data_IF_396777897117
#
_entry.id   IF_396777897117
#
_cell.length_a   1.000
_cell.length_b   1.000
_cell.length_c   1.000
_cell.angle_alpha   90.00
_cell.angle_beta   90.00
_cell.angle_gamma   90.00
#
_symmetry.space_group_name_H-M   'P 1'
#
loop_
_entity.id
_entity.type
_entity.pdbx_description
1 polymer ?
#
# COMPACT_ATOMS: atom_id res chain seq x y z
N UNK A 1 -0.56 15.53 -37.45
CA UNK A 1 -1.57 14.75 -36.51
C UNK A 1 -2.81 15.99 -36.55
N UNK A 2 -4.22 15.74 -36.94
CA UNK A 2 -5.39 16.26 -37.39
C UNK A 2 -5.56 17.09 -35.62
N UNK A 3 -6.11 18.44 -35.69
CA UNK A 3 -6.27 19.16 -34.54
C UNK A 3 -7.75 19.28 -34.40
N UNK A 4 -8.28 20.22 -33.33
CA UNK A 4 -9.69 20.64 -33.11
C UNK A 4 -10.52 20.97 -34.29
N UNK A 5 -9.80 22.18 -34.94
CA UNK A 5 -10.09 22.68 -36.20
C UNK A 5 -10.75 22.09 -37.46
N UNK A 6 -10.11 21.40 -37.51
CA UNK A 6 -9.90 19.71 -38.20
C UNK A 6 -11.35 19.14 -38.44
N UNK A 7 -11.44 18.78 -36.86
CA UNK A 7 -12.83 18.26 -36.65
C UNK A 7 -13.59 19.25 -36.95
N UNK A 8 -13.72 20.57 -36.22
CA UNK A 8 -14.91 21.47 -36.84
C UNK A 8 -15.29 21.54 -38.17
N UNK A 9 -14.27 21.82 -39.20
CA UNK A 9 -14.08 21.74 -40.52
C UNK A 9 -15.03 20.63 -40.88
N UNK A 10 -14.91 19.25 -40.43
CA UNK A 10 -15.20 18.13 -40.85
C UNK A 10 -17.08 18.01 -40.65
N UNK A 11 -17.08 18.63 -39.59
CA UNK A 11 -18.12 18.53 -38.53
C UNK A 11 -19.39 19.08 -39.17
N UNK A 12 -18.87 20.25 -39.64
CA UNK A 12 -19.92 21.79 -39.61
C UNK A 12 -20.23 22.37 -38.66
N UNK A 13 -18.65 22.56 -37.89
CA UNK A 13 -19.15 23.02 -36.48
C UNK A 13 -18.27 23.87 -35.88
N UNK A 14 -18.54 25.00 -35.07
CA UNK A 14 -17.54 25.53 -34.46
C UNK A 14 -16.84 24.78 -33.36
N UNK A 15 -15.71 25.53 -33.21
CA UNK A 15 -14.87 24.32 -32.53
C UNK A 15 -15.17 24.15 -30.82
N UNK A 16 -15.73 25.13 -30.53
CA UNK A 16 -16.45 25.19 -29.03
C UNK A 16 -17.34 24.82 -29.10
N UNK A 17 -18.28 23.92 -30.33
CA UNK A 17 -19.04 23.09 -30.03
C UNK A 17 -18.82 21.79 -30.12
N UNK A 18 -17.60 21.42 -31.14
CA UNK A 18 -16.94 20.08 -30.88
C UNK A 18 -16.38 19.85 -29.35
N UNK A 19 -14.92 20.83 -28.77
CA UNK A 19 -15.00 20.88 -27.59
C UNK A 19 -16.13 20.66 -26.55
N UNK A 20 -17.41 21.06 -26.41
CA UNK A 20 -18.74 20.66 -25.93
C UNK A 20 -18.97 19.38 -26.04
N UNK A 21 -19.18 19.12 -27.52
CA UNK A 21 -19.98 17.67 -27.60
C UNK A 21 -18.83 16.65 -26.78
N UNK A 22 -17.41 16.64 -27.05
CA UNK A 22 -16.51 15.83 -26.56
C UNK A 22 -16.03 16.03 -25.24
N UNK A 23 -16.34 17.32 -24.33
CA UNK A 23 -16.33 17.20 -23.14
C UNK A 23 -17.35 17.26 -22.50
N UNK A 24 -18.52 17.15 -22.54
CA UNK A 24 -19.99 17.23 -21.50
C UNK A 24 -20.99 16.93 -22.85
N UNK A 25 -20.83 15.49 -23.34
CA UNK A 25 -21.78 15.37 -24.40
C UNK A 25 -23.37 15.57 -23.70
N UNK A 26 -23.44 15.06 -22.98
CA UNK A 26 -25.15 15.71 -22.24
C UNK A 26 -25.73 17.13 -22.24
N UNK A 27 -24.74 18.13 -22.38
CA UNK A 27 -24.87 19.21 -22.66
C UNK A 27 -25.03 19.44 -24.81
N UNK A 28 -24.95 18.99 -25.50
CA UNK A 28 -25.26 18.65 -26.70
C UNK A 28 -26.29 17.84 -27.16
N UNK A 29 -26.92 17.95 -28.18
CA UNK A 29 -27.81 16.82 -29.01
C UNK A 29 -27.19 15.79 -28.89
N UNK A 30 -28.10 14.29 -29.18
CA UNK A 30 -27.70 13.22 -29.74
C UNK A 30 -27.39 13.82 -31.40
N UNK A 31 -27.82 14.26 -32.30
CA UNK A 31 -27.69 14.36 -33.14
C UNK A 31 -26.52 15.27 -33.59
N UNK A 32 -25.72 15.95 -32.81
CA UNK A 32 -24.29 17.13 -32.59
C UNK A 32 -23.64 16.20 -32.00
N UNK A 33 -23.63 15.42 -31.56
CA UNK A 33 -22.75 14.60 -31.14
C UNK A 33 -22.24 13.31 -31.60
N UNK A 34 -23.18 12.50 -32.21
CA UNK A 34 -23.35 11.56 -33.69
C UNK A 34 -21.98 12.29 -34.55
N UNK A 35 -22.56 13.63 -34.87
CA UNK A 35 -21.72 14.62 -36.01
C UNK A 35 -20.64 14.40 -35.81
N UNK A 36 -20.53 14.86 -34.33
CA UNK A 36 -18.70 15.03 -33.82
C UNK A 36 -17.98 13.99 -33.57
N UNK A 37 -18.78 12.99 -33.32
CA UNK A 37 -17.83 11.73 -33.19
C UNK A 37 -17.48 11.45 -34.92
N UNK A 38 -18.33 11.26 -35.44
CA UNK A 38 -18.40 10.82 -37.46
C UNK A 38 -17.15 11.46 -37.72
N UNK A 39 -17.52 12.89 -37.51
CA UNK A 39 -15.80 13.84 -37.79
C UNK A 39 -14.63 13.19 -36.85
N UNK A 40 -14.40 12.57 -36.11
CA UNK A 40 -13.22 12.63 -35.28
C UNK A 40 -12.98 11.26 -35.61
N UNK A 41 -13.80 10.53 -35.74
CA UNK A 41 -13.37 8.98 -36.59
C UNK A 41 -12.97 9.06 -37.92
N UNK A 42 -13.37 10.20 -38.98
CA UNK A 42 -12.93 10.87 -39.98
C UNK A 42 -11.51 11.15 -40.07
N UNK A 43 -11.13 12.05 -39.86
CA UNK A 43 -9.82 12.53 -39.19
C UNK A 43 -9.16 12.30 -38.35
N UNK A 44 -9.21 11.09 -38.14
CA UNK A 44 -8.06 10.43 -36.95
C UNK A 44 -7.56 11.54 -36.09
N UNK A 45 -8.76 12.11 -35.54
CA UNK A 45 -8.86 13.21 -34.29
C UNK A 45 -8.64 12.56 -33.02
N UNK A 46 -7.36 12.77 -32.02
CA UNK A 46 -7.08 11.85 -31.28
C UNK A 46 -6.97 13.47 -29.99
N UNK A 47 -7.79 13.46 -29.24
CA UNK A 47 -7.68 14.98 -28.36
C UNK A 47 -6.45 15.02 -27.73
N UNK A 48 -5.82 15.87 -27.77
CA UNK A 48 -4.46 16.19 -27.25
C UNK A 48 -4.48 16.71 -25.46
N UNK A 49 -4.46 15.73 -24.63
CA UNK A 49 -4.60 15.51 -23.23
C UNK A 49 -3.32 16.52 -22.56
N UNK A 50 -2.59 16.71 -23.24
CA UNK A 50 -1.57 18.07 -23.27
C UNK A 50 -2.25 19.60 -22.69
N UNK A 51 -2.67 19.68 -24.16
CA UNK A 51 -3.63 20.97 -24.32
C UNK A 51 -4.81 20.82 -23.75
N UNK A 52 -5.46 19.98 -23.48
CA UNK A 52 -6.37 19.24 -22.21
C UNK A 52 -6.08 20.31 -20.65
N UNK A 53 -5.39 19.67 -20.31
CA UNK A 53 -4.26 19.72 -18.89
C UNK A 53 -4.09 21.04 -18.95
N UNK A 54 -3.29 21.65 -19.79
CA UNK A 54 -2.84 23.41 -19.63
C UNK A 54 -4.22 24.20 -19.42
N UNK A 55 -5.08 23.78 -20.46
CA UNK A 55 -6.22 24.89 -19.80
C UNK A 55 -7.10 24.70 -18.55
N UNK A 56 -7.28 23.47 -18.25
CA UNK A 56 -7.49 23.22 -17.37
C UNK A 56 -6.88 23.18 -15.66
N UNK A 57 -5.52 23.65 -15.71
CA UNK A 57 -4.58 23.80 -14.53
C UNK A 57 -4.21 22.20 -13.72
N UNK A 58 -5.00 21.00 -14.25
CA UNK A 58 -5.17 20.08 -13.74
C UNK A 58 -4.25 19.03 -14.44
N UNK A 59 -3.24 18.13 -14.32
CA UNK A 59 -2.86 16.77 -14.99
C UNK A 59 -3.87 15.75 -14.79
N UNK A 60 -4.15 15.43 -14.00
CA UNK A 60 -5.99 14.62 -14.03
C UNK A 60 -5.06 12.88 -13.82
N UNK A 61 -3.89 13.29 -13.30
CA UNK A 61 -2.91 12.30 -12.76
C UNK A 61 -2.85 12.67 -11.16
N UNK A 62 -1.98 10.99 -10.92
CA UNK A 62 -1.84 11.36 -9.41
C UNK A 62 -0.79 10.52 -9.12
N UNK A 63 0.38 10.86 -8.48
CA UNK A 63 1.41 10.23 -8.20
C UNK A 63 1.14 9.11 -7.02
N UNK A 64 1.91 7.95 -7.02
CA UNK A 64 1.56 6.90 -5.74
C UNK A 64 3.64 6.44 -5.39
N UNK A 65 3.44 7.06 -4.22
CA UNK A 65 4.84 6.70 -4.12
C UNK A 65 4.94 5.40 -3.05
N UNK A 66 5.56 4.61 -3.76
CA UNK A 66 5.91 2.95 -3.05
C UNK A 66 7.62 2.56 -2.54
N UNK A 67 7.87 1.58 -1.57
CA UNK A 67 8.88 2.02 -1.19
C UNK A 67 9.36 0.33 -1.78
N UNK A 68 8.75 -0.10 -2.71
CA UNK A 68 9.22 -1.01 -3.29
C UNK A 68 7.87 -1.84 -3.92
N UNK A 69 8.33 -1.73 -4.98
CA UNK A 69 7.60 -2.49 -6.43
C UNK A 69 6.91 -3.72 -6.11
N UNK A 70 8.24 -4.43 -5.75
CA UNK A 70 8.31 -5.94 -6.13
C UNK A 70 7.48 -6.73 -4.92
N UNK A 71 6.93 -5.41 -3.69
CA UNK A 71 6.37 -6.19 -2.60
C UNK A 71 5.16 -6.27 -2.66
N UNK A 72 4.39 -7.84 -3.09
CA UNK A 72 2.57 -7.87 -3.22
C UNK A 72 1.89 -6.99 -2.39
N UNK A 73 1.87 -6.74 -0.78
CA UNK A 73 1.15 -6.26 -0.38
C UNK A 73 1.08 -4.61 -0.95
N UNK A 74 1.76 -4.05 -1.37
CA UNK A 74 1.56 -2.86 -1.93
C UNK A 74 1.28 -2.72 -3.80
N UNK A 75 1.23 -4.00 -4.29
CA UNK A 75 0.17 -4.16 -5.26
C UNK A 75 -0.79 -3.98 -5.01
N UNK A 76 -1.42 -4.69 -3.76
CA UNK A 76 -2.79 -4.88 -3.42
C UNK A 76 -3.26 -3.47 -3.29
N UNK A 77 -2.85 -2.55 -2.24
CA UNK A 77 -3.12 -1.13 -2.34
C UNK A 77 -3.20 -0.33 -3.38
N UNK A 78 -2.19 -0.38 -4.32
CA UNK A 78 -1.85 -0.21 -5.90
C UNK A 78 -3.35 -0.13 -6.60
N UNK A 79 -3.45 -1.68 -6.51
CA UNK A 79 -4.87 -2.07 -7.50
C UNK A 79 -6.33 -0.75 -6.40
N UNK A 80 -6.12 -1.42 -5.24
CA UNK A 80 -6.89 -0.24 -4.81
C UNK A 80 -7.34 1.02 -5.28
N UNK A 81 -6.13 1.69 -5.26
CA UNK A 81 -5.69 3.29 -5.85
C UNK A 81 -6.42 3.23 -7.14
N UNK A 82 -5.65 2.23 -8.28
CA UNK A 82 -6.09 2.08 -9.34
C UNK A 82 -7.67 1.81 -10.13
N UNK A 83 -8.18 1.13 -8.78
CA UNK A 83 -9.65 0.93 -9.06
C UNK A 83 -10.53 2.54 -9.15
N UNK A 84 -10.11 2.96 -8.07
CA UNK A 84 -10.47 4.40 -7.86
C UNK A 84 -10.43 5.82 -8.68
N UNK A 85 -8.87 5.64 -9.01
CA UNK A 85 -8.27 6.40 -9.93
C UNK A 85 -9.23 6.60 -11.49
N UNK A 86 -9.16 5.09 -11.66
CA UNK A 86 -9.79 5.45 -12.75
C UNK A 86 -11.36 5.29 -13.44
N UNK A 87 -11.71 5.06 -12.31
CA UNK A 87 -13.47 5.70 -12.04
C UNK A 87 -14.25 6.89 -12.02
N UNK A 88 -12.66 7.95 -11.69
CA UNK A 88 -13.23 8.91 -11.53
C UNK A 88 -11.97 9.67 -12.81
N UNK A 89 -11.69 9.12 -13.79
CA UNK A 89 -10.54 9.62 -14.83
C UNK A 89 -9.14 10.15 -14.63
N UNK A 90 -8.76 9.68 -13.69
CA UNK A 90 -7.19 10.36 -13.30
C UNK A 90 -6.47 8.53 -13.60
N UNK A 91 -5.21 9.12 -14.34
CA UNK A 91 -4.56 8.16 -14.47
C UNK A 91 -3.11 8.21 -13.33
N UNK A 92 -2.66 6.96 -13.22
CA UNK A 92 -1.52 6.88 -11.72
C UNK A 92 -0.12 6.59 -12.56
N UNK A 93 0.71 7.02 -11.79
CA UNK A 93 1.99 7.34 -11.92
C UNK A 93 2.61 6.47 -10.66
N UNK A 94 3.65 5.27 -10.87
CA UNK A 94 4.01 4.78 -9.71
C UNK A 94 5.69 5.40 -9.58
N UNK A 95 6.00 5.89 -8.81
CA UNK A 95 7.29 6.32 -8.21
C UNK A 95 7.68 4.84 -7.01
N UNK A 96 8.76 4.41 -7.39
CA UNK A 96 9.59 3.37 -6.72
C UNK A 96 10.45 4.19 -5.76
N UNK A 97 10.31 4.03 -4.47
CA UNK A 97 11.22 5.23 -3.73
C UNK A 97 12.52 4.13 -2.98
N UNK A 98 11.99 2.87 -2.65
CA UNK A 98 13.10 2.32 -2.01
C UNK A 98 13.76 2.45 -0.66
N UNK A 99 12.69 3.50 -0.36
CA UNK A 99 12.99 4.05 1.31
C UNK A 99 14.33 5.42 1.19
N UNK A 100 14.47 5.92 -0.36
CA UNK A 100 15.45 6.53 -0.58
C UNK A 100 14.93 8.23 -0.77
N UNK A 101 15.14 9.22 0.27
CA UNK A 101 14.80 10.12 0.27
C UNK A 101 15.24 11.16 -1.32
N UNK A 102 16.36 10.66 -1.96
CA UNK A 102 16.95 11.31 -3.28
C UNK A 102 15.82 11.06 -4.26
N UNK A 103 15.31 9.67 -3.98
CA UNK A 103 14.24 9.31 -5.08
C UNK A 103 12.76 9.73 -4.45
N UNK A 104 12.79 10.04 -3.24
CA UNK A 104 10.85 10.58 -3.03
C UNK A 104 11.37 12.08 -3.89
N UNK A 105 12.06 12.84 -3.32
CA UNK A 105 12.30 14.28 -3.82
C UNK A 105 12.41 14.42 -5.20
N UNK A 106 13.11 13.17 -5.78
CA UNK A 106 13.28 13.42 -7.55
C UNK A 106 11.68 13.44 -7.77
N UNK A 107 10.62 12.48 -7.64
CA UNK A 107 9.29 12.37 -8.16
C UNK A 107 8.55 13.26 -7.47
N UNK A 108 8.84 14.39 -5.93
CA UNK A 108 7.90 14.80 -5.72
C UNK A 108 8.23 16.07 -6.52
N UNK A 109 8.88 16.15 -7.70
CA UNK A 109 9.09 17.67 -8.64
C UNK A 109 8.27 17.03 -9.88
N UNK A 110 7.77 16.10 -10.02
CA UNK A 110 6.43 15.45 -10.93
C UNK A 110 5.47 15.85 -10.14
N UNK A 111 5.04 16.55 -9.32
CA UNK A 111 4.06 17.70 -8.88
C UNK A 111 4.63 18.63 -8.60
N UNK A 112 5.40 19.11 -8.40
CA UNK A 112 5.77 20.42 -8.37
C UNK A 112 5.50 21.32 -10.03
N UNK A 113 5.90 20.35 -11.08
CA UNK A 113 5.98 20.33 -12.49
C UNK A 113 4.71 20.50 -13.02
N UNK A 114 3.50 20.13 -12.10
CA UNK A 114 2.22 19.84 -12.73
C UNK A 114 1.82 18.65 -13.35
N UNK A 115 2.51 17.31 -13.69
CA UNK A 115 2.47 16.23 -14.11
C UNK A 115 1.59 15.47 -13.24
N UNK A 116 1.16 15.50 -12.14
CA UNK A 116 0.77 15.06 -11.20
C UNK A 116 0.13 16.40 -10.11
N UNK A 117 -1.56 15.76 -10.10
CA UNK A 117 -2.11 16.60 -9.41
C UNK A 117 -1.90 16.42 -8.03
N UNK A 118 -1.77 15.45 -7.26
CA UNK A 118 -1.33 14.97 -5.81
C UNK A 118 -0.71 13.67 -5.70
N UNK A 119 -0.60 13.53 -4.39
CA UNK A 119 0.28 12.46 -4.01
C UNK A 119 -0.69 11.41 -3.25
N UNK A 120 -0.40 9.86 -3.41
CA UNK A 120 -0.47 8.99 -2.20
C UNK A 120 1.07 8.49 -2.15
N UNK A 121 1.03 8.03 -0.28
CA UNK A 121 2.66 7.92 -0.16
C UNK A 121 2.10 6.70 0.79
N UNK A 122 2.82 5.80 0.23
CA UNK A 122 2.84 4.46 0.80
C UNK A 122 4.25 3.90 1.91
N UNK A 123 5.00 4.53 1.46
CA UNK A 123 6.54 4.46 2.64
C UNK A 123 5.66 5.11 3.89
N UNK A 124 6.47 5.13 4.61
CA UNK A 124 6.48 5.54 6.26
C UNK A 124 6.93 6.90 5.95
N UNK A 125 6.20 7.92 6.80
CA UNK A 125 6.75 9.26 6.66
C UNK A 125 7.83 9.13 8.41
N UNK A 126 8.57 9.48 7.88
CA UNK A 126 9.93 9.60 9.04
C UNK A 126 10.14 11.09 9.29
N UNK A 127 8.36 11.60 9.19
CA UNK A 127 8.32 13.19 9.80
C UNK A 127 9.31 14.51 9.32
N UNK A 128 9.79 14.18 8.31
CA UNK A 128 10.63 15.16 7.33
C UNK A 128 9.85 15.88 6.50
N UNK A 129 9.62 17.24 6.64
CA UNK A 129 8.73 17.90 6.31
C UNK A 129 7.20 17.84 5.06
N UNK A 130 6.49 16.63 6.30
CA UNK A 130 5.43 16.30 5.64
C UNK A 130 4.07 17.53 6.12
N UNK A 131 4.91 18.80 6.90
CA UNK A 131 3.82 19.87 7.19
C UNK A 131 4.01 21.12 5.75
N UNK A 132 5.67 21.02 5.34
CA UNK A 132 5.55 21.94 4.18
C UNK A 132 5.12 20.75 3.00
N UNK A 133 4.89 20.01 2.40
CA UNK A 133 4.67 19.12 1.44
C UNK A 133 3.41 19.90 1.46
N UNK A 134 2.28 19.23 2.37
CA UNK A 134 0.97 19.19 2.34
C UNK A 134 0.30 20.66 2.50
N UNK A 135 1.17 21.66 2.43
CA UNK A 135 0.99 22.95 2.47
C UNK A 135 1.31 23.12 0.99
N UNK A 136 2.12 22.53 0.15
CA UNK A 136 2.31 22.67 -1.48
C UNK A 136 1.55 21.87 -2.30
N UNK A 137 1.54 20.84 -1.69
CA UNK A 137 0.13 20.07 -3.19
C UNK A 137 -0.83 18.91 -1.95
N UNK A 138 -1.74 18.26 -2.47
CA UNK A 138 -2.87 17.36 -1.81
C UNK A 138 -1.38 16.27 -1.89
N UNK A 139 -1.66 15.79 -0.34
CA UNK A 139 -1.03 14.55 0.21
C UNK A 139 -1.62 13.70 0.91
N UNK A 140 -1.84 12.52 0.88
CA UNK A 140 -2.55 10.99 1.74
C UNK A 140 -1.83 9.96 1.46
N UNK A 141 -1.73 9.75 3.09
CA UNK A 141 -1.06 8.33 3.09
C UNK A 141 -1.76 7.20 3.45
N UNK A 142 -1.44 6.30 2.62
CA UNK A 142 -2.29 4.79 3.05
C UNK A 142 -1.15 4.09 2.92
N UNK A 143 -1.40 2.96 4.20
CA UNK A 143 -0.62 2.37 5.35
C UNK A 143 -0.08 3.46 6.04
N UNK A 144 -0.39 4.38 6.71
CA UNK A 144 0.42 5.79 7.05
C UNK A 144 0.67 5.33 8.65
N UNK A 145 1.65 6.04 9.54
CA UNK A 145 1.98 5.62 10.91
C UNK A 145 1.43 7.22 11.74
N UNK A 146 1.00 6.88 13.09
CA UNK A 146 0.38 7.62 13.84
C UNK A 146 1.10 9.29 14.05
N UNK A 147 2.71 9.34 13.31
CA UNK A 147 3.03 11.12 12.73
C UNK A 147 2.41 11.67 11.82
N UNK A 148 2.10 11.30 11.14
CA UNK A 148 1.41 12.17 9.72
C UNK A 148 0.65 13.22 10.35
N UNK A 149 0.85 14.55 9.27
CA UNK A 149 -0.50 15.34 9.73
C UNK A 149 -0.99 15.71 8.39
N UNK A 150 -1.24 14.99 7.46
CA UNK A 150 -1.62 14.68 6.68
C UNK A 150 -2.77 13.77 6.46
N UNK A 151 -3.84 13.43 6.08
CA UNK A 151 -5.15 12.49 5.89
C UNK A 151 -4.34 11.17 5.62
N UNK A 152 -4.39 9.83 6.61
CA UNK A 152 -4.19 8.61 6.75
C UNK A 152 -5.01 7.66 7.10
N UNK A 153 -4.54 6.78 6.21
CA UNK A 153 -5.56 5.13 6.15
C UNK A 153 -4.85 4.42 6.11
N UNK A 154 -4.88 3.50 7.42
CA UNK A 154 -4.18 2.60 7.83
C UNK A 154 -4.86 1.32 8.88
N UNK A 155 -4.10 0.57 9.52
CA UNK A 155 -4.49 -0.37 10.57
C UNK A 155 -4.40 0.09 11.79
N UNK A 156 -4.82 -1.06 12.98
CA UNK A 156 -4.33 -0.27 14.25
C UNK A 156 -3.06 -1.62 14.34
N UNK A 157 -1.87 -1.34 13.76
CA UNK A 157 -0.47 -2.24 13.98
C UNK A 157 -0.31 -2.50 15.59
N UNK A 158 -0.63 -2.29 16.17
CA UNK A 158 -0.25 -2.73 17.58
C UNK A 158 -0.99 -3.82 18.02
N UNK A 159 -2.51 -3.26 18.07
CA UNK A 159 -3.56 -4.36 18.12
C UNK A 159 -3.30 -5.13 17.29
N UNK A 160 -3.52 -5.45 16.29
CA UNK A 160 -2.68 -6.29 15.26
C UNK A 160 -1.70 -7.35 15.92
N UNK A 161 -0.64 -7.04 15.70
CA UNK A 161 0.73 -7.63 16.70
C UNK A 161 0.23 -8.24 17.73
N UNK A 162 -0.78 -7.41 18.60
CA UNK A 162 -0.69 -7.82 19.88
C UNK A 162 -1.65 -9.36 19.53
N UNK A 163 -2.89 -8.90 18.87
CA UNK A 163 -3.56 -10.03 18.61
C UNK A 163 -2.90 -11.67 17.93
N UNK A 164 -1.94 -11.49 17.07
CA UNK A 164 -1.01 -12.48 16.41
C UNK A 164 -0.11 -12.95 17.70
N UNK A 165 0.34 -12.19 18.60
CA UNK A 165 0.94 -12.85 19.51
C UNK A 165 0.56 -13.15 20.67
N UNK A 166 -0.73 -12.94 20.99
CA UNK A 166 -2.00 -13.85 21.92
C UNK A 166 -2.77 -14.84 21.25
N UNK A 167 -2.65 -14.87 19.74
CA UNK A 167 -2.60 -16.46 19.36
C UNK A 167 -2.15 -17.76 19.59
N UNK A 168 0.08 -17.20 19.22
CA UNK A 168 0.92 -18.03 19.94
C UNK A 168 0.85 -18.54 21.26
N UNK A 169 0.09 -17.02 22.31
CA UNK A 169 0.59 -17.85 23.80
C UNK A 169 -0.74 -18.57 24.06
N UNK A 170 -1.63 -18.62 23.70
CA UNK A 170 -2.66 -19.43 23.57
C UNK A 170 -3.37 -20.60 23.18
N UNK A 171 -2.48 -20.56 22.18
CA UNK A 171 -1.50 -22.16 21.62
C UNK A 171 -0.13 -22.81 22.57
N UNK A 172 -0.38 -22.36 24.00
CA UNK A 172 0.87 -22.76 24.53
C UNK A 172 2.27 -22.24 24.39
N UNK A 173 2.57 -21.28 23.18
CA UNK A 173 4.23 -20.92 22.97
C UNK A 173 4.19 -20.24 24.54
N UNK A 174 5.72 -19.98 24.86
CA UNK A 174 6.29 -19.43 25.80
C UNK A 174 7.12 -18.56 25.65
N UNK A 175 8.38 -19.47 24.59
CA UNK A 175 9.33 -19.03 23.84
C UNK A 175 9.12 -18.31 22.57
N UNK A 176 8.54 -17.26 22.48
CA UNK A 176 8.04 -16.63 20.67
C UNK A 176 9.15 -15.69 20.61
N UNK A 177 9.71 -16.03 19.16
CA UNK A 177 10.63 -15.22 19.13
C UNK A 177 9.68 -13.99 17.62
N UNK A 178 10.84 -12.94 17.38
CA UNK A 178 9.93 -12.17 16.38
C UNK A 178 11.06 -11.52 15.69
N UNK A 179 10.53 -11.56 14.24
CA UNK A 179 11.47 -10.78 13.17
C UNK A 179 11.04 -9.42 12.80
N UNK A 180 11.25 -8.80 13.55
CA UNK A 180 11.09 -7.42 13.29
C UNK A 180 11.55 -6.55 11.80
N UNK A 181 10.70 -5.77 11.12
CA UNK A 181 11.18 -5.20 9.62
C UNK A 181 12.54 -3.47 10.47
N UNK A 182 13.19 -3.39 10.00
CA UNK A 182 13.94 -2.26 10.40
C UNK A 182 13.50 -1.14 11.19
N UNK A 183 14.68 -1.22 12.37
CA UNK A 183 14.57 -0.64 13.71
C UNK A 183 13.42 0.61 13.83
N UNK A 184 13.80 1.50 12.64
CA UNK A 184 13.26 2.77 12.57
C UNK A 184 12.08 2.57 11.81
N UNK A 185 11.93 2.16 11.18
CA UNK A 185 10.37 1.76 10.44
C UNK A 185 9.22 1.70 11.80
N UNK A 186 8.27 3.18 11.74
CA UNK A 186 6.79 3.12 12.48
C UNK A 186 5.99 1.66 12.35
N UNK A 187 6.16 1.26 11.23
CA UNK A 187 5.24 -0.10 11.57
C UNK A 187 5.90 -1.46 12.10
N UNK A 188 7.38 -1.26 12.02
CA UNK A 188 8.09 -1.89 13.11
C UNK A 188 7.72 -2.23 14.40
N UNK A 189 7.97 -0.41 14.63
CA UNK A 189 7.59 0.09 16.16
C UNK A 189 6.57 -0.10 16.60
N UNK A 190 5.07 0.04 15.64
CA UNK A 190 3.82 -0.68 16.82
C UNK A 190 3.72 -2.03 16.92
N UNK A 191 4.10 -1.99 15.85
CA UNK A 191 4.00 -3.99 16.27
C UNK A 191 4.72 -4.70 17.07
N UNK A 192 6.28 -3.98 17.32
CA UNK A 192 6.96 -4.42 18.43
C UNK A 192 6.25 -3.99 19.67
N UNK A 193 5.75 -2.98 20.05
CA UNK A 193 4.65 -2.52 21.21
C UNK A 193 3.31 -3.55 21.63
N UNK A 194 3.08 -3.33 20.03
CA UNK A 194 1.92 -5.19 20.54
C UNK A 194 2.75 -6.03 20.65
N UNK A 195 3.29 -6.76 20.44
CA UNK A 195 4.05 -7.74 20.29
C UNK A 195 4.35 -7.69 21.74
N UNK A 196 5.26 -6.56 22.71
CA UNK A 196 5.41 -6.71 23.54
C UNK A 196 4.12 -6.63 24.70
N UNK A 197 3.42 -6.07 24.59
CA UNK A 197 2.24 -5.76 25.37
C UNK A 197 1.41 -6.99 25.44
N UNK A 198 1.35 -7.97 24.51
CA UNK A 198 0.86 -9.73 24.96
C UNK A 198 2.26 -10.64 25.38
N UNK A 199 2.83 -10.08 25.34
CA UNK A 199 3.72 -11.03 26.07
C UNK A 199 4.23 -10.41 27.86
N UNK A 200 3.67 -9.55 27.98
CA UNK A 200 3.69 -8.67 29.33
C UNK A 200 1.92 -9.02 30.04
N UNK A 201 0.91 -9.18 29.43
CA UNK A 201 -0.30 -9.40 29.60
C UNK A 201 -0.06 -10.86 30.26
N UNK A 202 0.63 -11.43 29.39
CA UNK A 202 0.78 -13.07 30.00
C UNK A 202 1.92 -13.31 31.07
N UNK A 203 2.26 -12.17 31.20
CA UNK A 203 3.54 -12.66 32.35
C UNK A 203 5.03 -13.05 32.22
N UNK A 204 4.96 -13.14 30.42
CA UNK A 204 6.28 -13.60 29.82
C UNK A 204 7.26 -12.68 29.95
N UNK A 205 8.31 -12.39 29.96
CA UNK A 205 9.83 -12.02 29.89
C UNK A 205 9.95 -11.61 28.85
N UNK A 206 9.99 -10.10 28.19
CA UNK A 206 10.97 -9.67 26.68
C UNK A 206 12.52 -10.31 27.26
N UNK A 207 12.62 -11.60 26.18
CA UNK A 207 14.16 -11.35 25.71
C UNK A 207 14.40 -11.06 24.38
N UNK A 208 15.48 -10.02 24.82
CA UNK A 208 15.79 -9.26 23.46
C UNK A 208 16.85 -10.31 22.68
N UNK A 209 17.54 -11.45 23.11
CA UNK A 209 18.08 -12.59 22.49
C UNK A 209 16.76 -13.51 21.39
N UNK A 210 15.68 -12.92 21.66
CA UNK A 210 14.41 -13.56 20.47
C UNK A 210 14.49 -12.60 19.08
N UNK A 211 14.78 -11.28 19.53
CA UNK A 211 14.33 -10.57 18.65
C UNK A 211 15.50 -10.32 17.56
N UNK A 212 15.21 -10.34 15.97
CA UNK A 212 16.11 -9.81 15.12
C UNK A 212 15.58 -9.39 14.22
N UNK A 213 15.79 -8.45 13.11
CA UNK A 213 15.53 -7.27 12.26
C UNK A 213 15.83 -7.80 11.33
N UNK A 214 14.99 -7.69 10.28
CA UNK A 214 14.90 -7.70 8.92
C UNK A 214 14.81 -6.50 7.98
N UNK A 215 14.73 -6.92 6.96
CA UNK A 215 14.27 -5.72 5.59
C UNK A 215 13.29 -5.55 4.95
N UNK A 216 12.16 -6.42 5.34
CA UNK A 216 10.91 -7.32 4.87
C UNK A 216 11.27 -7.81 3.61
N UNK A 217 12.31 -8.37 3.69
CA UNK A 217 12.75 -9.55 2.32
C UNK A 217 12.52 -10.71 3.16
N UNK A 218 11.85 -12.23 2.35
CA UNK A 218 12.47 -13.57 2.46
C UNK A 218 13.85 -13.89 2.57
N UNK A 219 14.65 -13.38 2.27
CA UNK A 219 16.25 -13.56 2.55
C UNK A 219 16.71 -13.36 4.26
N UNK A 220 16.19 -11.78 4.61
CA UNK A 220 16.28 -11.31 5.84
C UNK A 220 15.76 -12.39 6.66
N UNK A 221 14.45 -12.45 6.69
CA UNK A 221 13.35 -14.08 7.27
C UNK A 221 13.99 -15.02 7.43
N UNK A 222 14.84 -15.73 6.20
CA UNK A 222 15.67 -16.71 6.48
C UNK A 222 16.86 -17.08 7.63
N UNK A 223 17.45 -15.77 6.89
CA UNK A 223 18.02 -15.29 8.00
C UNK A 223 18.65 -15.22 9.35
N UNK A 224 17.36 -14.86 9.91
CA UNK A 224 17.04 -14.57 11.52
C UNK A 224 16.27 -15.90 11.91
N UNK A 225 15.72 -16.78 10.86
CA UNK A 225 15.24 -18.36 11.72
C UNK A 225 16.70 -18.41 11.90
N UNK A 226 17.78 -18.43 10.77
CA UNK A 226 18.51 -19.66 10.68
C UNK A 226 19.14 -18.88 12.38
N UNK A 227 19.21 -17.80 12.60
CA UNK A 227 20.11 -17.74 13.88
C UNK A 227 19.27 -17.71 15.76
N UNK A 228 18.05 -18.04 15.14
CA UNK A 228 17.08 -18.51 15.99
C UNK A 228 17.38 -19.86 16.53
N UNK A 229 17.19 -20.99 15.19
CA UNK A 229 17.63 -22.25 15.30
C UNK A 229 18.80 -22.94 15.84
N UNK A 230 20.13 -21.62 15.52
CA UNK A 230 21.16 -21.82 16.48
C UNK A 230 21.29 -21.60 17.81
N UNK A 231 20.37 -21.22 18.56
CA UNK A 231 20.31 -21.29 19.87
C UNK A 231 20.13 -22.32 20.54
N UNK A 232 20.92 -22.38 22.29
CA UNK A 232 20.74 -23.80 22.42
C UNK A 232 19.43 -23.61 22.63
N UNK A 233 18.72 -22.69 23.66
CA UNK A 233 17.54 -23.09 24.28
C UNK A 233 16.56 -21.99 22.54
N UNK A 234 15.86 -22.88 22.27
CA UNK A 234 15.26 -22.48 20.61
C UNK A 234 14.03 -21.88 21.13
N UNK A 235 13.26 -20.91 20.22
CA UNK A 235 11.90 -20.52 20.31
C UNK A 235 11.59 -21.81 19.98
N UNK A 236 9.93 -21.95 20.46
CA UNK A 236 8.88 -22.87 19.80
C UNK A 236 7.78 -21.65 18.62
N UNK A 237 8.30 -20.59 18.84
CA UNK A 237 7.01 -20.52 17.73
C UNK A 237 8.20 -19.01 17.23
N UNK A 238 7.74 -18.51 16.19
CA UNK A 238 8.15 -17.11 15.17
C UNK A 238 7.02 -16.27 15.04
N UNK A 239 7.12 -15.19 15.10
CA UNK A 239 6.10 -13.82 14.55
C UNK A 239 6.87 -13.50 14.07
N UNK A 240 6.74 -13.27 12.73
CA UNK A 240 7.28 -12.05 11.48
C UNK A 240 6.51 -11.12 11.34
N UNK A 241 6.74 -10.02 11.30
CA UNK A 241 6.05 -8.92 11.08
C UNK A 241 5.70 -8.49 9.66
N UNK A 242 5.82 -9.57 8.67
CA UNK A 242 5.31 -9.76 7.51
C UNK A 242 5.39 -10.96 6.91
N UNK A 243 4.62 -11.19 5.82
CA UNK A 243 4.63 -12.46 5.38
C UNK A 243 5.92 -13.10 4.33
N UNK A 244 6.48 -12.23 3.37
CA UNK A 244 7.78 -12.14 2.80
C UNK A 244 9.17 -13.04 3.72
N UNK A 245 9.07 -12.66 5.14
CA UNK A 245 9.90 -13.11 6.34
C UNK A 245 9.52 -14.21 6.56
N UNK A 246 8.00 -14.38 6.98
CA UNK A 246 7.42 -15.43 7.57
C UNK A 246 7.84 -16.63 6.70
N UNK A 247 7.81 -16.43 5.23
CA UNK A 247 7.86 -17.61 4.35
C UNK A 247 9.30 -18.14 4.28
N UNK A 248 10.39 -16.85 4.17
CA UNK A 248 11.72 -16.82 4.28
C UNK A 248 11.96 -17.86 5.47
N UNK A 249 11.68 -17.82 6.49
CA UNK A 249 11.59 -18.32 8.03
C UNK A 249 11.27 -19.88 7.91
N UNK A 250 10.08 -20.53 7.13
CA UNK A 250 9.45 -21.55 6.73
C UNK A 250 10.21 -22.06 6.02
N UNK A 251 10.88 -21.75 4.98
CA UNK A 251 12.16 -22.55 4.38
C UNK A 251 13.17 -22.86 5.19
N UNK A 252 13.95 -21.71 5.48
CA UNK A 252 14.90 -22.05 6.44
C UNK A 252 14.54 -23.04 7.49
N UNK A 253 13.33 -23.49 8.14
CA UNK A 253 12.75 -24.20 8.90
C UNK A 253 12.89 -25.95 8.30
N UNK A 254 12.69 -25.64 7.32
CA UNK A 254 12.32 -26.86 6.42
C UNK A 254 13.30 -27.59 6.12
N UNK A 255 14.30 -26.55 5.70
CA UNK A 255 15.99 -27.02 5.42
C UNK A 255 16.32 -27.75 6.09
N UNK A 256 16.38 -27.48 8.13
CA UNK A 256 17.27 -28.25 8.67
C UNK A 256 15.82 -29.19 9.63
N UNK A 257 15.30 -30.48 8.44
CA UNK A 257 14.27 -30.94 8.63
C UNK A 257 13.37 -30.34 9.91
N UNK A 258 12.88 -29.02 10.00
CA UNK A 258 11.78 -29.21 10.97
C UNK A 258 10.20 -28.96 10.24
N UNK A 259 9.80 -29.46 11.29
CA UNK A 259 8.04 -29.69 10.68
C UNK A 259 7.45 -27.92 11.15
N UNK A 260 6.81 -27.68 10.59
CA UNK A 260 6.23 -26.09 10.66
C UNK A 260 5.04 -26.82 10.55
N UNK A 261 3.78 -26.94 11.57
CA UNK A 261 3.83 -26.20 13.24
C UNK A 261 4.59 -26.93 14.19
N UNK A 262 4.70 -28.26 13.92
CA UNK A 262 4.92 -29.16 15.23
C UNK A 262 6.28 -29.40 15.77
N UNK A 263 7.21 -28.62 15.19
CA UNK A 263 8.25 -28.13 15.71
C UNK A 263 8.77 -26.80 15.93
N UNK A 264 7.90 -25.83 15.49
CA UNK A 264 8.46 -24.67 15.34
C UNK A 264 6.83 -23.96 15.01
N UNK A 265 6.42 -23.35 15.51
CA UNK A 265 5.02 -22.22 14.94
C UNK A 265 5.46 -21.12 14.15
N UNK A 266 5.26 -20.93 12.95
CA UNK A 266 5.69 -19.59 12.48
C UNK A 266 4.36 -18.75 12.06
N UNK A 267 4.05 -17.43 12.21
CA UNK A 267 3.42 -16.52 11.73
C UNK A 267 3.61 -15.24 11.23
N UNK A 268 2.88 -14.62 10.01
CA UNK A 268 3.30 -13.37 9.63
C UNK A 268 2.07 -12.33 9.88
N UNK A 269 2.56 -12.05 8.68
CA UNK A 269 1.73 -10.18 8.74
C UNK A 269 1.58 -10.11 7.24
N UNK A 270 0.02 -9.15 7.33
CA UNK A 270 -0.17 -8.55 5.67
C UNK A 270 -1.31 -9.59 4.54
N UNK A 271 -1.15 -10.52 5.03
CA UNK A 271 -1.86 -11.53 4.28
C UNK A 271 -2.01 -11.17 2.62
N UNK A 272 -0.62 -11.50 2.16
CA UNK A 272 -0.30 -11.75 0.40
C UNK A 272 -0.63 -12.58 -0.24
N UNK A 273 -0.69 -12.72 -1.19
CA UNK A 273 -1.18 -13.49 -2.18
C UNK A 273 -0.35 -15.61 -1.92
N UNK A 274 0.74 -15.18 -1.19
CA UNK A 274 1.53 -16.13 -1.11
C UNK A 274 1.20 -17.23 -0.10
N UNK A 275 0.70 -16.59 0.87
CA UNK A 275 0.35 -16.85 2.40
C UNK A 275 -0.15 -18.37 2.42
N UNK A 276 -1.75 -17.87 1.37
CA UNK A 276 -2.54 -19.16 1.37
C UNK A 276 -1.96 -20.45 0.88
N UNK A 277 -1.04 -20.37 -0.50
CA UNK A 277 -0.37 -21.38 -1.31
C UNK A 277 1.14 -21.52 -0.43
N UNK A 278 1.74 -21.60 0.28
CA UNK A 278 2.98 -21.40 1.39
C UNK A 278 2.63 -23.21 1.67
N UNK A 279 3.60 -23.36 1.60
CA UNK A 279 3.62 -25.26 2.58
C UNK A 279 4.45 -25.14 3.69
N UNK A 280 3.83 -25.34 5.11
CA UNK A 280 2.46 -25.29 4.97
C UNK A 280 1.55 -23.64 4.83
N UNK A 281 0.67 -23.57 5.25
CA UNK A 281 -0.07 -22.50 4.61
C UNK A 281 0.27 -21.58 5.81
N UNK A 282 0.24 -20.35 5.32
CA UNK A 282 1.06 -19.25 6.63
C UNK A 282 -0.45 -18.71 7.16
N UNK A 283 -0.02 -18.50 8.45
CA UNK A 283 -1.27 -18.20 9.73
C UNK A 283 -0.49 -16.38 9.52
N UNK A 284 -2.03 -15.87 9.41
CA UNK A 284 -1.52 -13.99 8.98
C UNK A 284 -2.48 -13.16 9.54
N UNK A 285 -1.81 -11.35 9.81
CA UNK A 285 -2.93 -10.49 10.26
C UNK A 285 -3.45 -10.10 8.13
N UNK A 286 -4.37 -10.42 8.46
CA UNK A 286 -4.93 -10.06 6.92
C UNK A 286 -5.47 -8.22 7.16
N UNK A 287 -4.55 -7.14 5.91
CA UNK A 287 -4.76 -6.00 6.15
C UNK A 287 -5.62 -5.67 5.05
N UNK A 288 -6.44 -4.97 5.01
CA UNK A 288 -7.48 -4.73 3.60
C UNK A 288 -6.74 -3.75 2.80
N UNK A 289 -5.45 -4.50 1.98
CA UNK A 289 -5.03 -3.59 1.73
C UNK A 289 -5.16 -2.64 0.36
N UNK A 290 -6.45 -2.92 -0.29
CA UNK A 290 -7.22 -2.63 -1.83
C UNK A 290 -8.11 -1.59 -0.97
N UNK A 291 -8.55 -1.76 -0.33
CA UNK A 291 -9.78 -0.66 0.51
C UNK A 291 -9.10 0.18 1.27
N UNK A 292 -7.87 -0.12 1.55
CA UNK A 292 -6.79 1.14 2.28
C UNK A 292 -6.45 2.28 0.88
N UNK A 293 -6.32 1.41 -0.39
CA UNK A 293 -5.61 2.14 -1.66
C UNK A 293 -6.97 3.21 -1.50
N UNK A 294 -8.22 1.84 -1.61
CA UNK A 294 -9.20 2.83 -2.82
C UNK A 294 -9.38 3.74 -1.81
N UNK A 295 -9.32 4.18 -0.44
CA UNK A 295 -10.02 5.12 0.58
C UNK A 295 -8.91 6.11 0.51
N UNK A 296 -7.59 6.01 0.32
CA UNK A 296 -7.17 6.96 0.44
C UNK A 296 -6.77 7.31 -1.18
N UNK A 297 -6.91 7.14 -2.15
CA UNK A 297 -7.61 7.55 -3.61
C UNK A 297 -8.45 8.39 -3.21
N UNK A 298 -9.55 7.85 -3.18
CA UNK A 298 -10.85 9.02 -2.38
C UNK A 298 -11.00 10.42 -1.98
N UNK A 299 -10.09 10.23 -0.97
CA UNK A 299 -9.76 11.74 0.31
C UNK A 299 -8.71 12.23 -0.76
N UNK A 300 -7.74 11.68 -1.29
CA UNK A 300 -6.61 12.18 -2.25
C UNK A 300 -7.57 13.49 -3.57
N UNK A 301 -8.34 12.43 -4.69
CA UNK A 301 -9.28 13.40 -5.39
C UNK A 301 -10.27 14.22 -4.91
N UNK A 302 -10.95 13.98 -3.76
CA UNK A 302 -11.89 15.06 -3.72
C UNK A 302 -11.27 16.33 -2.94
N UNK A 303 -9.98 16.10 -2.28
CA UNK A 303 -8.82 17.00 -1.79
C UNK A 303 -8.50 18.35 -3.16
N UNK A 304 -7.97 16.94 -4.21
CA UNK A 304 -7.89 17.80 -5.56
C UNK A 304 -8.93 18.76 -6.20
N UNK A 305 -10.04 17.69 -6.07
CA UNK A 305 -11.54 18.55 -6.49
C UNK A 305 -11.98 19.92 -6.01
N UNK A 306 -11.55 19.77 -4.52
CA UNK A 306 -11.89 20.92 -3.78
C UNK A 306 -13.47 20.76 -2.62
N UNK A 307 -13.55 19.35 -2.66
CA UNK A 307 -14.59 18.66 -1.61
C UNK A 307 -13.66 19.10 -0.52
N UNK A 308 -14.73 19.32 0.58
CA UNK A 308 -14.44 19.14 2.06
C UNK A 308 -14.27 17.61 2.68
N UNK A 309 -12.98 17.44 2.58
CA UNK A 309 -12.23 16.32 3.57
C UNK A 309 -11.63 16.44 4.83
N UNK A 310 -12.10 15.47 5.81
CA UNK A 310 -11.60 15.20 6.53
C UNK A 310 -10.15 15.21 7.37
N UNK A 311 -9.36 16.12 7.81
CA UNK A 311 -7.71 15.89 7.83
C UNK A 311 -7.51 14.69 8.59
N UNK A 312 -8.07 13.17 8.78
CA UNK A 312 -8.48 12.59 10.12
C UNK A 312 -7.86 11.56 9.65
N UNK A 313 -7.47 10.47 10.60
CA UNK A 313 -6.69 8.83 10.44
C UNK A 313 -7.92 7.80 9.91
N UNK A 314 -7.92 7.73 9.35
CA UNK A 314 -9.11 6.36 8.97
C UNK A 314 -8.19 5.03 9.12
N UNK A 315 -8.80 4.38 10.23
CA UNK A 315 -8.31 3.10 10.77
C UNK A 315 -9.21 1.86 10.16
N UNK A 316 -8.70 1.29 9.17
CA UNK A 316 -9.40 0.30 9.15
C UNK A 316 -9.46 -0.75 9.85
N UNK A 317 -10.64 -1.78 9.81
CA UNK A 317 -10.46 -3.25 10.63
C UNK A 317 -9.18 -4.17 9.98
N UNK A 318 -8.56 -5.01 10.83
CA UNK A 318 -7.78 -6.12 10.62
C UNK A 318 -8.44 -7.62 10.95
N UNK A 319 -7.79 -8.83 10.33
CA UNK A 319 -7.92 -10.21 10.32
C UNK A 319 -7.44 -10.71 10.62
N UNK A 320 -7.55 -11.86 12.27
CA UNK A 320 -6.14 -12.66 12.24
C UNK A 320 -6.91 -13.98 11.18
N UNK A 321 -6.18 -14.57 10.11
CA UNK A 321 -6.28 -15.42 9.72
C UNK A 321 -5.64 -16.71 9.93
N UNK A 322 -6.01 -17.54 10.79
CA UNK A 322 -5.76 -18.77 10.99
C UNK A 322 -5.21 -20.07 10.42
N UNK A 323 -4.15 -20.27 9.78
CA UNK A 323 -3.69 -21.53 8.85
C UNK A 323 -2.86 -22.56 9.47
N UNK A 324 -2.34 -23.52 8.44
CA UNK A 324 -1.45 -24.86 8.94
C UNK A 324 -0.32 -24.32 9.84
N UNK A 325 0.43 -22.93 9.61
CA UNK A 325 1.68 -22.96 9.75
C UNK A 325 2.01 -22.57 11.83
N UNK A 326 0.69 -22.15 12.32
CA UNK A 326 0.46 -22.46 13.28
C UNK A 326 -0.47 -23.07 14.36
N UNK A 327 -1.14 -23.78 13.73
CA UNK A 327 -2.46 -24.50 14.10
C UNK A 327 -1.62 -26.13 14.88
N UNK A 328 -1.49 -26.47 15.83
CA UNK A 328 -1.54 -27.53 15.89
C UNK A 328 -1.74 -28.44 14.86
N UNK A 329 -0.95 -29.53 14.63
CA UNK A 329 -1.49 -30.95 13.82
C UNK A 329 -2.79 -31.73 14.62
N UNK A 330 -3.62 -31.80 13.70
CA UNK A 330 -4.90 -32.65 14.44
C UNK A 330 -4.71 -33.88 14.43
#
# INVERSE_FOLDING_TARGET
>A
MSSIIDVAKAAGLSTATVSRALRTPEKVTEATRARVMAAVEAVDYRPNLLARNLRSDRSFSVLVLVPGIANPFFANVTAGIESIAWRRGYSVFLGDTRDSRDREAHYEQLVETRLADGVIQLSPDYGFNARQRAATYPIVHACGCELTQAPSVRIDNAGAAREMAEHLIVAGHRRIATISGPAANPHAVDRMKGYRAALDAAGIAFDPALVRFGDWSMGSGAAAANEFLGLRDRPTAIFSMNDEMAIGAIQSATARGLRVPNDLAITGFDDISFAAHSTPSLTTIAQPAEAMGAKACEILIDRIEGKATDDTVHILPHELIVRQSSAPAN
#
